data_IF_097082564388
#
_entry.id   IF_097082564388
#
_cell.length_a   1.000
_cell.length_b   1.000
_cell.length_c   1.000
_cell.angle_alpha   90.00
_cell.angle_beta   90.00
_cell.angle_gamma   90.00
#
_symmetry.space_group_name_H-M   'P 1'
#
loop_
_entity.id
_entity.type
_entity.pdbx_description
1 polymer ?
#
# COMPACT_ATOMS: atom_id res chain seq x y z
N UNK A 1 13.44 -23.27 -25.79
CA UNK A 1 13.56 -22.13 -24.75
C UNK A 1 12.02 -21.07 -24.83
N UNK A 2 11.47 -20.39 -25.92
CA UNK A 2 10.15 -20.15 -25.63
C UNK A 2 9.00 -20.53 -24.87
N UNK A 3 8.93 -22.18 -24.94
CA UNK A 3 8.08 -23.01 -23.57
C UNK A 3 8.73 -22.63 -22.05
N UNK A 4 10.11 -22.63 -21.88
CA UNK A 4 10.64 -22.74 -20.54
C UNK A 4 10.44 -21.22 -19.87
N UNK A 5 10.59 -20.18 -21.20
CA UNK A 5 9.60 -18.76 -20.88
C UNK A 5 8.85 -18.45 -20.11
N UNK A 6 8.01 -19.01 -20.95
CA UNK A 6 6.55 -19.08 -20.56
C UNK A 6 6.34 -19.72 -19.34
N UNK A 7 6.73 -20.87 -18.86
CA UNK A 7 7.21 -21.50 -17.63
C UNK A 7 7.29 -20.96 -16.04
N UNK A 8 8.73 -20.25 -16.64
CA UNK A 8 9.10 -19.50 -15.33
C UNK A 8 7.78 -17.85 -15.24
N UNK A 9 7.79 -17.10 -16.48
CA UNK A 9 6.97 -16.30 -15.88
C UNK A 9 5.62 -16.49 -15.06
N UNK A 10 4.78 -17.80 -15.29
CA UNK A 10 3.51 -18.01 -15.44
C UNK A 10 4.32 -18.38 -14.07
N UNK A 11 5.03 -19.32 -13.55
CA UNK A 11 5.14 -19.87 -12.18
C UNK A 11 5.68 -19.04 -11.22
N UNK A 12 6.47 -17.82 -11.32
CA UNK A 12 6.53 -16.38 -11.02
C UNK A 12 5.75 -15.68 -10.52
N UNK A 13 4.88 -15.26 -11.51
CA UNK A 13 3.39 -14.57 -11.34
C UNK A 13 2.68 -14.92 -10.46
N UNK A 14 2.22 -16.68 -10.70
CA UNK A 14 1.39 -17.16 -9.77
C UNK A 14 2.22 -17.28 -7.94
N UNK A 15 2.92 -17.69 -7.99
CA UNK A 15 3.79 -17.48 -6.55
C UNK A 15 4.01 -16.18 -5.96
N UNK A 16 4.64 -15.17 -6.89
CA UNK A 16 4.51 -13.54 -6.61
C UNK A 16 2.53 -12.95 -6.05
N UNK A 17 1.84 -13.34 -7.14
CA UNK A 17 0.24 -12.88 -6.84
C UNK A 17 0.16 -13.67 -5.84
N UNK A 18 -0.02 -15.01 -5.21
CA UNK A 18 -0.55 -15.41 -4.09
C UNK A 18 0.07 -14.34 -2.98
N UNK A 19 1.56 -14.69 -3.19
CA UNK A 19 2.37 -13.87 -1.79
C UNK A 19 1.67 -12.43 -1.56
N UNK A 20 2.03 -11.68 -2.60
CA UNK A 20 1.05 -10.14 -2.94
C UNK A 20 0.04 -10.25 -2.27
N UNK A 21 -1.03 -11.42 -3.03
CA UNK A 21 -2.51 -11.37 -2.25
C UNK A 21 -2.70 -11.80 -1.05
N UNK A 22 -2.10 -12.47 -0.87
CA UNK A 22 -1.74 -13.34 1.03
C UNK A 22 -1.39 -11.98 1.87
N UNK A 23 -0.31 -11.24 1.44
CA UNK A 23 -0.04 -10.55 2.30
C UNK A 23 -0.75 -8.78 2.22
N UNK A 24 -1.13 -8.69 1.23
CA UNK A 24 -2.53 -7.27 1.23
C UNK A 24 -3.78 -8.18 1.99
N UNK A 25 -4.43 -9.60 1.87
CA UNK A 25 -5.70 -9.58 2.46
C UNK A 25 -5.56 -10.12 3.79
N UNK A 26 -4.40 -10.93 4.44
CA UNK A 26 -4.14 -10.61 5.66
C UNK A 26 -4.13 -9.43 7.03
N UNK A 27 -3.09 -8.46 6.26
CA UNK A 27 -3.25 -7.17 6.83
C UNK A 27 -4.56 -6.14 6.26
N UNK A 28 -5.30 -6.29 5.05
CA UNK A 28 -6.21 -5.65 4.65
C UNK A 28 -7.27 -6.31 5.88
N UNK A 29 -8.13 -5.50 6.53
CA UNK A 29 -9.00 -5.76 7.39
C UNK A 29 -10.02 -6.11 6.29
N UNK A 30 -10.59 -7.16 5.57
CA UNK A 30 -12.11 -7.37 5.54
C UNK A 30 -13.23 -7.06 6.68
N UNK A 31 -12.35 -6.57 7.80
CA UNK A 31 -13.11 -6.34 9.16
C UNK A 31 -13.54 -4.63 9.33
N UNK A 32 -12.41 -3.66 8.67
CA UNK A 32 -12.48 -2.49 8.86
C UNK A 32 -13.27 -1.38 8.06
N UNK A 33 -14.02 -0.39 8.56
CA UNK A 33 -14.61 0.60 8.06
C UNK A 33 -14.16 1.44 7.20
N UNK A 34 -14.13 1.15 5.78
CA UNK A 34 -13.61 2.49 4.49
C UNK A 34 -14.32 3.36 4.44
N UNK A 35 -15.22 3.55 5.23
CA UNK A 35 -16.13 4.96 5.42
C UNK A 35 -16.29 5.55 4.34
N UNK A 36 -16.32 4.91 2.75
CA UNK A 36 -16.71 5.59 1.52
C UNK A 36 -18.23 6.44 1.74
N UNK A 37 -18.74 5.29 2.27
CA UNK A 37 -20.06 5.26 1.79
C UNK A 37 -20.51 5.78 3.20
N UNK A 38 -20.00 6.30 4.25
CA UNK A 38 -20.59 6.51 5.87
C UNK A 38 -20.33 8.50 5.64
N UNK A 39 -21.52 9.50 5.37
CA UNK A 39 -20.99 10.74 5.57
C UNK A 39 -21.27 11.57 6.64
N UNK A 40 -20.63 10.60 7.76
CA UNK A 40 -20.15 11.24 8.98
C UNK A 40 -18.74 10.44 9.27
N UNK A 41 -17.86 10.09 8.78
CA UNK A 41 -16.72 9.46 8.52
C UNK A 41 -15.91 9.73 6.99
N UNK A 42 -14.77 10.26 7.76
CA UNK A 42 -13.93 9.90 6.80
C UNK A 42 -12.88 8.75 6.24
N UNK A 43 -12.62 9.00 5.08
CA UNK A 43 -12.22 7.84 3.95
C UNK A 43 -11.16 7.48 4.42
N UNK A 44 -11.27 5.93 4.49
CA UNK A 44 -9.66 5.46 4.78
C UNK A 44 -9.17 4.70 3.57
N UNK A 45 -8.17 6.03 3.27
CA UNK A 45 -7.45 5.99 2.37
C UNK A 45 -6.24 4.59 1.87
N UNK A 46 -5.57 4.27 2.80
CA UNK A 46 -4.56 3.37 2.77
C UNK A 46 -5.10 1.74 2.60
N UNK A 47 -6.70 1.93 3.49
CA UNK A 47 -7.55 0.45 3.44
C UNK A 47 -7.90 0.26 1.76
N UNK A 48 -8.50 1.60 1.14
CA UNK A 48 -9.14 1.45 -0.22
C UNK A 48 -7.39 0.95 -1.35
N UNK A 49 -6.65 2.05 -1.01
CA UNK A 49 -5.41 1.46 -1.68
C UNK A 49 -4.70 -0.73 -1.84
N UNK A 50 -4.88 -0.47 -0.44
CA UNK A 50 -4.56 -2.33 -0.34
C UNK A 50 -5.96 -3.16 -0.64
N UNK A 51 -6.89 -2.59 -0.90
CA UNK A 51 -8.10 -3.41 -1.62
C UNK A 51 -7.22 -3.38 -3.34
N UNK A 52 -7.18 -2.67 -3.68
CA UNK A 52 -6.55 -2.29 -5.34
C UNK A 52 -5.52 -3.15 -5.30
N UNK A 53 -4.50 -2.98 -4.69
CA UNK A 53 -3.52 -3.68 -4.74
C UNK A 53 -3.62 -5.05 -4.36
N UNK A 54 -4.89 -5.61 -3.30
CA UNK A 54 -5.35 -7.51 -3.55
C UNK A 54 -5.92 -7.43 -5.02
N UNK A 55 -6.33 -6.58 -5.39
CA UNK A 55 -7.32 -7.11 -7.16
C UNK A 55 -6.22 -7.43 -8.31
N UNK A 56 -5.19 -6.52 -8.39
CA UNK A 56 -3.94 -6.22 -9.05
C UNK A 56 -3.13 -7.68 -8.77
N UNK A 57 -2.79 -8.15 -7.14
CA UNK A 57 -2.03 -9.58 -6.69
C UNK A 57 -2.92 -10.64 -7.41
N UNK A 58 -4.43 -10.49 -7.43
CA UNK A 58 -4.69 -11.56 -7.81
C UNK A 58 -5.33 -11.82 -9.20
N UNK A 59 -5.19 -10.72 -10.44
CA UNK A 59 -5.26 -10.29 -11.24
C UNK A 59 -3.97 -11.05 -12.20
N UNK A 60 -2.86 -10.83 -11.43
CA UNK A 60 -1.54 -11.02 -11.49
C UNK A 60 -1.38 -13.21 -11.89
N UNK A 61 -1.90 -13.21 -10.64
CA UNK A 61 -2.51 -15.44 -10.44
C UNK A 61 -2.90 -15.48 -11.56
N UNK A 62 -4.14 -14.82 -11.74
CA UNK A 62 -4.91 -15.51 -13.24
C UNK A 62 -4.02 -15.34 -14.19
N UNK A 63 -3.43 -14.53 -15.14
CA UNK A 63 -2.81 -13.71 -15.73
C UNK A 63 -1.29 -15.78 -15.80
N UNK A 64 -1.00 -15.27 -14.16
CA UNK A 64 -0.03 -16.89 -14.37
C UNK A 64 -0.58 -17.82 -14.49
N UNK A 65 -1.36 -18.23 -14.28
CA UNK A 65 -2.70 -19.52 -14.65
C UNK A 65 -2.79 -19.70 -16.48
N UNK A 66 -3.42 -19.11 -16.98
CA UNK A 66 -3.52 -18.65 -18.57
C UNK A 66 -2.20 -18.74 -19.09
N UNK A 67 -0.96 -18.13 -18.67
CA UNK A 67 0.75 -18.16 -19.03
C UNK A 67 0.55 -19.61 -18.92
N UNK A 68 0.92 -20.32 -17.65
CA UNK A 68 1.32 -21.42 -17.50
C UNK A 68 0.20 -22.56 -18.62
N UNK A 69 -0.87 -22.41 -18.46
CA UNK A 69 -2.29 -22.97 -19.09
C UNK A 69 -1.50 -23.41 -20.74
N UNK A 70 -0.98 -22.47 -21.42
CA UNK A 70 0.02 -22.53 -22.93
C UNK A 70 1.21 -23.14 -22.80
N UNK A 71 1.82 -23.45 -21.66
CA UNK A 71 3.09 -24.68 -21.80
C UNK A 71 2.39 -25.69 -21.49
N UNK A 72 1.30 -25.95 -20.92
CA UNK A 72 1.07 -28.08 -19.70
C UNK A 72 -0.24 -28.37 -21.03
N UNK A 73 -1.13 -27.30 -21.78
CA UNK A 73 -2.23 -27.98 -22.58
C UNK A 73 -1.91 -27.44 -24.38
N UNK A 74 -1.00 -27.78 -24.59
CA UNK A 74 -0.58 -28.94 -25.87
C UNK A 74 -0.17 -27.99 -26.88
N UNK A 75 0.48 -28.28 -28.18
CA UNK A 75 1.53 -28.32 -29.21
C UNK A 75 0.81 -27.43 -30.29
N UNK A 76 -0.48 -27.21 -30.14
CA UNK A 76 -1.26 -26.71 -31.70
C UNK A 76 -1.50 -25.02 -31.66
N UNK A 77 -1.81 -24.66 -30.15
CA UNK A 77 -2.05 -23.26 -30.08
C UNK A 77 -0.95 -22.20 -30.04
N UNK A 78 0.01 -22.75 -30.88
CA UNK A 78 1.59 -22.13 -31.34
C UNK A 78 1.33 -20.71 -31.89
N UNK A 79 0.53 -20.06 -32.31
CA UNK A 79 -0.04 -18.83 -33.12
C UNK A 79 -0.19 -17.60 -33.21
N UNK A 80 -0.76 -17.33 -31.36
CA UNK A 80 -1.22 -16.60 -31.12
C UNK A 80 0.22 -15.48 -30.57
N UNK A 81 0.84 -14.57 -31.23
CA UNK A 81 2.41 -14.27 -30.70
C UNK A 81 1.47 -12.48 -29.97
N UNK A 82 0.21 -12.25 -29.78
CA UNK A 82 -0.68 -10.82 -28.92
C UNK A 82 -0.16 -11.10 -27.68
N UNK A 83 -1.00 -12.64 -26.92
CA UNK A 83 -1.22 -12.71 -25.62
C UNK A 83 0.26 -11.95 -24.93
N UNK A 84 1.79 -12.65 -25.18
CA UNK A 84 2.34 -12.20 -24.43
C UNK A 84 3.17 -10.33 -24.11
N UNK A 85 2.73 -10.12 -25.60
CA UNK A 85 2.71 -8.45 -25.48
C UNK A 85 1.87 -8.04 -24.86
N UNK A 86 0.44 -8.17 -24.80
CA UNK A 86 -0.50 -7.90 -23.76
C UNK A 86 -0.20 -7.49 -22.43
N UNK A 87 0.36 -8.90 -22.31
CA UNK A 87 0.45 -9.22 -20.50
C UNK A 87 1.59 -8.43 -20.24
N UNK A 88 2.88 -8.24 -20.98
CA UNK A 88 3.77 -7.63 -20.99
C UNK A 88 3.27 -6.19 -20.21
N UNK A 89 2.29 -5.54 -21.54
CA UNK A 89 1.67 -4.32 -21.16
C UNK A 89 0.87 -3.85 -20.31
N UNK A 90 0.25 -5.02 -19.30
CA UNK A 90 -0.57 -5.05 -18.41
C UNK A 90 -0.05 -5.16 -17.08
N UNK A 91 1.39 -5.95 -17.17
CA UNK A 91 1.83 -5.62 -16.40
C UNK A 91 2.89 -4.07 -15.70
N UNK A 92 3.17 -3.90 -16.94
CA UNK A 92 3.95 -2.41 -16.92
C UNK A 92 2.60 -1.55 -16.13
N UNK A 93 1.73 -1.63 -16.58
CA UNK A 93 0.55 -0.94 -15.99
C UNK A 93 0.09 -0.96 -14.67
N UNK A 94 0.33 -2.05 -13.98
CA UNK A 94 0.45 -2.80 -12.87
C UNK A 94 1.45 -2.12 -11.81
N UNK A 95 2.71 -2.26 -12.44
CA UNK A 95 4.04 -1.19 -11.56
C UNK A 95 3.88 -0.13 -11.93
N UNK A 96 2.76 0.98 -12.34
CA UNK A 96 2.85 2.42 -12.54
C UNK A 96 1.70 2.59 -11.09
N UNK A 97 0.74 1.52 -11.32
CA UNK A 97 0.41 1.62 -10.42
C UNK A 97 0.18 1.57 -8.65
N UNK A 98 1.27 0.40 -8.89
CA UNK A 98 1.64 -0.04 -7.27
C UNK A 98 2.61 0.74 -7.22
N UNK A 99 3.53 1.24 -8.38
CA UNK A 99 4.67 2.65 -7.91
C UNK A 99 3.81 3.84 -7.55
N UNK A 100 3.00 4.34 -7.68
CA UNK A 100 2.10 5.46 -7.36
C UNK A 100 1.93 5.27 -5.92
N UNK A 101 0.93 3.84 -5.16
CA UNK A 101 0.91 3.97 -4.15
C UNK A 101 1.78 3.56 -3.65
N UNK A 102 3.22 2.90 -3.49
CA UNK A 102 4.14 3.02 -3.08
C UNK A 102 4.63 4.43 -2.40
N UNK A 103 5.11 5.12 -3.35
CA UNK A 103 5.24 6.81 -2.92
C UNK A 103 4.30 7.25 -1.96
N UNK A 104 3.01 7.46 -2.27
CA UNK A 104 2.38 8.21 -1.55
C UNK A 104 2.21 7.27 0.03
N UNK A 105 2.44 5.72 0.04
CA UNK A 105 2.62 5.55 1.63
C UNK A 105 3.96 5.95 2.21
N UNK A 106 4.92 5.91 1.41
CA UNK A 106 6.34 6.25 1.57
C UNK A 106 6.43 7.66 2.13
N UNK A 107 5.27 8.93 1.10
CA UNK A 107 5.37 10.22 1.78
C UNK A 107 4.77 10.18 3.01
N UNK A 108 3.63 9.14 3.11
CA UNK A 108 2.59 9.51 4.34
C UNK A 108 3.32 9.17 5.56
N UNK A 109 3.62 7.93 5.64
CA UNK A 109 4.25 7.16 6.39
C UNK A 109 5.72 8.18 7.33
N UNK A 110 6.15 8.91 6.60
CA UNK A 110 7.80 9.50 6.61
C UNK A 110 8.81 8.97 6.45
N UNK A 111 8.60 7.75 4.99
CA UNK A 111 9.88 7.01 4.78
C UNK A 111 10.58 7.80 3.89
N UNK A 112 9.74 8.44 2.94
CA UNK A 112 10.48 9.54 1.95
C UNK A 112 10.57 11.04 2.02
N UNK A 113 9.75 11.48 2.20
CA UNK A 113 9.30 12.66 2.66
C UNK A 113 8.68 13.66 3.95
N UNK A 114 8.65 15.04 4.24
CA UNK A 114 7.48 15.21 5.13
C UNK A 114 6.00 15.02 4.48
N UNK A 115 5.77 14.03 5.06
CA UNK A 115 4.52 13.70 5.26
C UNK A 115 3.28 13.59 5.99
N UNK A 116 2.22 12.66 6.24
CA UNK A 116 1.56 12.99 7.68
C UNK A 116 2.39 12.84 8.66
N UNK A 117 3.05 11.69 8.85
CA UNK A 117 3.40 10.87 10.05
C UNK A 117 4.44 11.69 10.42
N UNK A 118 5.30 12.89 9.73
CA UNK A 118 6.12 13.30 9.99
C UNK A 118 6.11 14.72 10.16
N UNK A 119 5.27 15.28 10.35
CA UNK A 119 5.03 16.29 10.77
C UNK A 119 4.61 16.82 11.93
N UNK A 120 5.34 17.46 12.75
CA UNK A 120 5.80 17.90 14.03
C UNK A 120 5.41 19.44 14.52
N UNK A 121 4.43 20.19 13.81
CA UNK A 121 3.90 21.47 14.20
C UNK A 121 2.22 20.86 14.35
N UNK A 122 1.58 21.99 14.78
CA UNK A 122 0.38 22.22 15.76
C UNK A 122 -0.52 21.45 14.50
N UNK A 123 -0.47 21.43 13.41
CA UNK A 123 -1.61 20.67 12.20
C UNK A 123 -0.67 18.96 12.08
N UNK A 124 0.07 18.38 12.51
CA UNK A 124 0.67 17.45 13.06
C UNK A 124 0.37 16.62 13.76
N UNK A 125 0.30 14.98 13.90
CA UNK A 125 -0.13 14.12 14.41
C UNK A 125 0.35 14.01 15.88
N UNK A 126 -0.26 14.41 16.70
CA UNK A 126 -0.44 14.70 18.84
C UNK A 126 0.71 13.89 19.01
N UNK A 127 0.42 11.98 18.92
CA UNK A 127 1.88 11.51 19.89
C UNK A 127 3.29 11.58 19.32
N UNK A 128 3.43 11.88 17.42
CA UNK A 128 4.74 12.54 17.08
C UNK A 128 4.98 13.99 17.29
N UNK A 129 4.13 15.05 17.67
CA UNK A 129 4.66 15.92 18.16
C UNK A 129 4.60 15.91 19.53
N UNK A 130 4.29 15.16 20.35
CA UNK A 130 4.99 14.34 21.86
C UNK A 130 6.01 14.60 21.96
N UNK A 131 6.46 13.16 20.95
CA UNK A 131 7.88 12.61 20.71
C UNK A 131 8.78 13.63 20.08
N UNK A 132 8.06 14.32 19.46
CA UNK A 132 9.20 15.74 18.78
C UNK A 132 9.87 16.87 20.37
N UNK A 133 8.90 17.03 20.85
CA UNK A 133 8.86 18.11 22.10
C UNK A 133 9.40 17.66 23.03
N UNK A 134 9.26 16.44 23.49
CA UNK A 134 9.53 15.31 24.89
C UNK A 134 10.57 14.38 24.07
N UNK A 135 11.87 14.54 23.81
CA UNK A 135 13.02 13.76 23.19
C UNK A 135 13.74 12.79 24.38
N UNK A 136 13.51 13.02 25.31
CA UNK A 136 13.81 12.05 26.70
C UNK A 136 12.15 11.14 27.23
N UNK A 137 11.23 11.68 26.92
CA UNK A 137 10.11 11.25 27.91
C UNK A 137 9.21 10.46 26.61
N UNK A 138 9.15 9.11 25.77
CA UNK A 138 8.32 8.51 25.06
C UNK A 138 7.67 7.98 25.79
N UNK A 139 6.52 7.65 24.66
CA UNK A 139 5.24 7.00 24.88
C UNK A 139 5.76 5.60 24.40
N UNK A 140 5.33 4.70 25.86
CA UNK A 140 6.16 3.27 26.07
C UNK A 140 4.71 2.18 26.17
N UNK A 141 3.81 3.11 26.32
CA UNK A 141 2.37 1.92 26.26
C UNK A 141 1.31 2.53 25.81
N UNK A 142 0.15 2.03 25.82
CA UNK A 142 -1.19 2.60 25.39
C UNK A 142 -1.93 3.20 26.23
N UNK A 143 -1.75 3.39 27.75
CA UNK A 143 -1.83 4.08 28.49
C UNK A 143 -1.60 5.82 28.70
N UNK A 144 -0.10 5.93 27.85
CA UNK A 144 0.28 6.91 27.73
C UNK A 144 -0.14 8.04 26.57
N UNK A 145 -1.16 7.09 25.40
CA UNK A 145 -1.71 7.50 24.20
C UNK A 145 -2.88 8.74 24.29
N UNK A 146 -2.96 8.85 25.34
CA UNK A 146 -4.00 9.83 25.90
C UNK A 146 -3.33 11.42 25.66
N UNK A 147 -3.55 12.18 24.51
CA UNK A 147 -2.33 13.68 24.36
C UNK A 147 -3.66 14.76 23.84
N UNK A 148 -3.72 15.61 24.39
CA UNK A 148 -3.97 17.03 24.10
C UNK A 148 -4.01 17.26 22.79
N UNK A 149 -4.95 17.61 21.97
CA UNK A 149 -4.55 17.71 20.54
C UNK A 149 -4.63 19.62 20.50
N UNK A 150 -5.07 20.27 21.22
CA UNK A 150 -5.92 21.63 21.07
C UNK A 150 -5.06 23.11 21.77
N UNK A 151 -3.84 22.29 22.13
CA UNK A 151 -2.98 23.36 23.21
C UNK A 151 -1.31 23.32 22.35
N UNK A 152 -0.42 24.45 22.10
CA UNK A 152 0.46 24.33 22.31
C UNK A 152 1.40 23.76 23.17
N UNK A 153 1.25 24.22 24.48
CA UNK A 153 1.15 23.17 25.52
C UNK A 153 0.81 21.17 25.20
N UNK A 154 1.63 20.59 24.74
CA UNK A 154 1.28 19.02 24.66
C UNK A 154 1.64 18.52 26.06
N UNK A 155 0.83 18.62 27.00
CA UNK A 155 1.09 18.16 28.27
C UNK A 155 0.99 16.33 28.07
N UNK A 156 1.85 15.47 28.28
CA UNK A 156 1.26 13.41 28.80
C UNK A 156 0.51 14.39 29.89
N UNK A 157 -0.36 13.31 30.17
CA UNK A 157 -1.07 13.08 31.57
C UNK A 157 -0.76 11.93 31.97
N UNK A 158 0.95 11.99 32.32
CA UNK A 158 1.22 11.08 33.34
C UNK A 158 0.78 11.37 34.79
N UNK A 159 -0.30 10.20 34.60
CA UNK A 159 -1.34 10.59 35.97
C UNK A 159 -2.83 10.40 35.56
N UNK A 160 -3.58 9.80 34.94
CA UNK A 160 -4.71 10.23 35.12
C UNK A 160 -5.11 9.71 36.67
N UNK A 161 -4.00 9.17 37.30
CA UNK A 161 -4.31 8.81 38.69
C UNK A 161 -3.80 9.83 39.69
N UNK A 162 -2.85 10.61 38.81
CA UNK A 162 -2.68 11.59 40.27
C UNK A 162 -2.70 13.32 39.70
N UNK A 163 -2.90 13.48 38.63
CA UNK A 163 -3.78 14.83 38.20
C UNK A 163 -5.09 15.17 38.90
N UNK A 164 -5.63 14.10 39.19
CA UNK A 164 -7.18 13.90 39.51
C UNK A 164 -7.66 14.87 41.17
N UNK A 165 -6.03 14.64 41.59
CA UNK A 165 -6.13 14.76 43.05
C UNK A 165 -5.64 16.26 43.69
N UNK A 166 -5.36 17.27 43.20
CA UNK A 166 -4.92 18.26 43.71
C UNK A 166 -5.67 19.95 42.78
N UNK A 167 -6.03 20.00 41.88
CA UNK A 167 -6.57 20.73 41.05
C UNK A 167 -7.64 20.87 40.32
N UNK A 168 -8.81 21.54 40.07
CA UNK A 168 -9.69 20.76 39.29
C UNK A 168 -8.84 21.35 37.87
N UNK A 169 -9.41 20.72 37.02
CA UNK A 169 -8.61 21.47 35.50
C UNK A 169 -9.44 22.76 34.81
N UNK A 170 -9.58 23.74 35.06
CA UNK A 170 -10.17 25.09 34.75
C UNK A 170 -10.10 25.14 33.32
N UNK A 171 -9.65 24.22 32.43
CA UNK A 171 -9.68 24.49 31.40
C UNK A 171 -9.59 23.58 30.03
N UNK A 172 -10.51 23.45 29.17
CA UNK A 172 -11.16 22.67 28.36
C UNK A 172 -10.08 21.47 27.60
N UNK A 173 -9.33 20.41 28.52
CA UNK A 173 -8.99 19.41 28.00
C UNK A 173 -9.90 18.25 27.37
N UNK A 174 -9.99 18.33 26.53
CA UNK A 174 -10.56 17.28 25.57
C UNK A 174 -9.09 16.69 25.12
N UNK A 175 -9.18 15.02 25.78
CA UNK A 175 -8.14 14.38 25.62
C UNK A 175 -8.73 13.24 24.81
N UNK A 176 -7.50 13.01 23.42
CA UNK A 176 -8.10 12.11 22.88
C UNK A 176 -7.01 10.57 22.72
N UNK A 177 -8.11 9.77 23.13
CA UNK A 177 -7.17 8.12 22.97
C UNK A 177 -6.79 7.85 21.80
N UNK A 178 -5.53 8.18 21.36
CA UNK A 178 -5.16 7.89 20.03
C UNK A 178 -4.62 6.14 19.68
N UNK A 179 -5.41 5.15 20.77
CA UNK A 179 -4.78 4.07 20.84
C UNK A 179 -5.80 3.31 20.19
N UNK A 180 -7.17 3.64 20.21
CA UNK A 180 -8.44 3.44 19.52
C UNK A 180 -8.60 3.86 18.11
N UNK A 181 -9.39 3.10 17.23
CA UNK A 181 -9.48 3.09 15.95
C UNK A 181 -11.29 4.30 15.62
N UNK A 182 -11.90 4.43 16.84
CA UNK A 182 -12.48 5.28 16.94
C UNK A 182 -12.37 6.45 18.12
N UNK A 183 -12.07 7.94 17.67
CA UNK A 183 -11.68 8.80 18.83
C UNK A 183 -12.45 8.56 19.41
N UNK A 184 -12.03 8.34 20.51
CA UNK A 184 -12.62 8.95 21.72
C UNK A 184 -12.26 9.84 22.60
N UNK A 185 -13.26 11.25 22.73
CA UNK A 185 -13.11 12.43 23.65
C UNK A 185 -13.45 11.65 24.94
N UNK A 186 -12.60 12.13 25.98
CA UNK A 186 -12.76 11.93 27.42
C UNK A 186 -12.96 12.99 27.74
N UNK A 187 -14.31 13.92 27.54
CA UNK A 187 -14.63 14.84 27.98
C UNK A 187 -14.79 14.75 29.56
N UNK A 188 -14.46 15.78 29.76
CA UNK A 188 -14.56 15.90 31.46
C UNK A 188 -15.88 17.35 31.71
N UNK A 189 -16.76 17.39 31.54
CA UNK A 189 -17.88 18.17 31.88
C UNK A 189 -17.07 19.04 33.38
N UNK A 190 -17.07 20.41 33.53
CA UNK A 190 -16.58 21.61 34.43
C UNK A 190 -17.52 20.32 35.55
N UNK A 191 -16.89 19.68 36.55
CA UNK A 191 -17.16 19.22 38.20
C UNK A 191 -17.56 17.87 37.93
N UNK A 192 -17.37 17.15 36.75
CA UNK A 192 -17.36 16.32 36.99
C UNK A 192 -16.37 14.98 36.60
N UNK A 193 -16.28 14.02 37.37
CA UNK A 193 -15.49 12.73 37.27
C UNK A 193 -16.00 11.71 35.99
N UNK A 194 -16.45 12.44 35.58
CA UNK A 194 -17.41 11.35 34.35
C UNK A 194 -16.50 11.63 33.39
N UNK A 195 -15.86 10.20 32.04
CA UNK A 195 -15.80 10.25 31.20
C UNK A 195 -16.96 9.93 30.27
N UNK A 196 -17.27 10.87 29.32
CA UNK A 196 -18.20 10.97 28.50
C UNK A 196 -17.97 10.27 27.39
N UNK A 197 -18.32 9.11 26.89
CA UNK A 197 -18.06 8.40 25.97
C UNK A 197 -19.05 8.51 24.43
N UNK A 198 -18.12 10.06 24.02
CA UNK A 198 -18.55 10.51 22.93
C UNK A 198 -18.36 10.21 21.48
N UNK A 199 -18.79 9.66 20.44
CA UNK A 199 -18.55 9.16 19.43
C UNK A 199 -17.55 10.57 18.95
N UNK A 200 -16.42 10.81 18.90
CA UNK A 200 -15.57 11.86 18.63
C UNK A 200 -15.16 11.70 16.86
N UNK A 201 -15.37 12.58 15.73
CA UNK A 201 -15.11 12.50 14.91
C UNK A 201 -13.75 13.66 15.06
N UNK A 202 -12.25 13.13 14.58
CA UNK A 202 -11.16 14.21 14.78
C UNK A 202 -11.70 15.12 14.06
N UNK A 203 -11.24 16.47 14.34
CA UNK A 203 -10.87 17.59 13.43
C UNK A 203 -10.35 17.04 11.84
N UNK A 204 -10.55 17.57 10.72
CA UNK A 204 -10.32 17.05 9.28
C UNK A 204 -8.92 16.83 8.94
N UNK A 205 -8.23 17.88 9.67
CA UNK A 205 -6.57 17.57 9.10
C UNK A 205 -6.11 16.51 9.95
N UNK A 206 -6.67 15.99 11.26
CA UNK A 206 -5.86 14.56 11.66
C UNK A 206 -6.22 13.35 11.78
N UNK A 207 -7.84 13.01 11.25
CA UNK A 207 -7.96 11.97 10.32
C UNK A 207 -7.03 10.85 9.79
N UNK A 208 -5.96 11.47 9.27
CA UNK A 208 -5.06 11.00 8.35
C UNK A 208 -3.93 10.44 9.69
N UNK A 209 -3.70 11.48 10.60
CA UNK A 209 -2.48 10.61 11.62
C UNK A 209 -3.37 9.13 11.65
N UNK A 210 -4.86 9.04 12.06
CA UNK A 210 -5.70 7.82 12.54
C UNK A 210 -5.41 6.78 11.27
N UNK A 211 -5.48 6.94 9.57
CA UNK A 211 -5.53 5.94 8.89
C UNK A 211 -4.11 5.67 8.35
N UNK A 212 -2.97 5.97 8.23
CA UNK A 212 -1.47 6.14 8.62
C UNK A 212 -0.79 5.91 9.69
N UNK A 213 -1.47 5.33 10.84
CA UNK A 213 -0.67 4.62 11.83
C UNK A 213 0.40 5.29 11.97
N UNK A 214 0.59 7.18 12.79
CA UNK A 214 1.97 7.18 12.52
C UNK A 214 2.74 6.83 13.60
N UNK A 215 1.76 6.72 14.83
CA UNK A 215 2.75 6.10 16.27
C UNK A 215 2.75 4.64 16.47
N UNK A 216 4.13 4.25 16.71
CA UNK A 216 3.95 2.67 16.48
C UNK A 216 3.25 1.93 18.13
N UNK A 217 3.23 3.03 19.07
CA UNK A 217 2.42 2.48 20.37
C UNK A 217 1.16 2.60 20.36
N UNK A 218 0.71 3.76 19.96
CA UNK A 218 -0.16 4.29 19.91
C UNK A 218 -1.15 4.48 18.46
N UNK A 219 -1.29 3.44 17.80
CA UNK A 219 -2.12 2.82 16.08
C UNK A 219 -1.94 1.65 15.97
N UNK A 220 -2.44 0.47 16.30
CA UNK A 220 -2.17 -0.42 16.00
C UNK A 220 -1.79 -0.21 13.98
N UNK A 221 -2.52 0.46 13.49
CA UNK A 221 -2.45 0.65 11.98
C UNK A 221 -0.92 0.93 11.75
N UNK A 222 -0.04 1.38 12.63
CA UNK A 222 1.72 1.53 12.10
C UNK A 222 1.94 0.32 11.63
N UNK A 223 2.24 -0.62 12.32
CA UNK A 223 2.89 -2.25 11.49
C UNK A 223 1.80 -2.41 10.45
N UNK A 224 0.75 -2.11 10.02
CA UNK A 224 -0.13 -2.56 8.91
C UNK A 224 0.40 -1.45 7.59
N UNK A 225 0.35 -0.05 8.16
CA UNK A 225 0.68 0.41 7.18
C UNK A 225 2.06 0.31 6.50
N UNK A 226 3.21 0.29 7.39
CA UNK A 226 4.84 -0.50 7.20
C UNK A 226 5.11 -1.80 6.17
N UNK A 227 4.08 -2.76 6.39
CA UNK A 227 3.79 -4.11 5.60
C UNK A 227 3.22 -3.44 4.49
N UNK A 228 2.12 -2.76 4.62
CA UNK A 228 1.92 -2.30 3.17
C UNK A 228 2.76 -1.72 1.88
N UNK A 229 3.46 -0.45 2.93
CA UNK A 229 4.27 0.10 2.12
C UNK A 229 5.75 -0.79 1.32
N UNK A 230 6.17 -1.98 2.28
CA UNK A 230 7.11 -2.84 1.64
C UNK A 230 6.49 -3.63 0.75
N UNK A 231 5.88 -3.98 1.34
CA UNK A 231 4.48 -4.97 -0.20
C UNK A 231 4.38 -4.17 -1.36
N UNK A 232 4.05 -2.81 -1.63
CA UNK A 232 3.69 -1.76 -2.87
C UNK A 232 5.24 -1.81 -2.91
N UNK A 233 6.32 -1.70 -2.71
CA UNK A 233 7.60 -1.83 -3.12
C UNK A 233 7.80 -3.00 -3.89
N UNK A 234 7.62 -4.01 -3.29
CA UNK A 234 8.12 -5.70 -3.61
C UNK A 234 7.43 -5.85 -5.16
N UNK A 235 6.17 -5.71 -5.20
CA UNK A 235 5.20 -5.39 -5.97
C UNK A 235 5.75 -4.35 -6.97
N UNK A 236 5.57 -3.26 -7.18
CA UNK A 236 6.41 -2.55 -7.91
C UNK A 236 7.67 -3.29 -9.06
N UNK A 237 8.70 -3.50 -8.00
CA UNK A 237 9.77 -4.39 -8.69
C UNK A 237 9.40 -6.07 -9.50
N UNK A 238 8.52 -6.36 -8.57
CA UNK A 238 8.02 -7.82 -9.22
C UNK A 238 6.97 -7.54 -10.55
N UNK A 239 6.18 -6.29 -10.45
CA UNK A 239 5.28 -6.18 -11.66
C UNK A 239 6.25 -5.84 -13.13
N UNK A 240 7.37 -4.91 -12.55
CA UNK A 240 8.32 -4.29 -13.80
C UNK A 240 8.93 -5.56 -14.26
N UNK A 241 9.74 -6.40 -13.05
CA UNK A 241 10.25 -7.77 -13.87
C UNK A 241 9.73 -8.68 -14.72
N UNK A 242 8.51 -8.85 -14.19
CA UNK A 242 7.67 -9.65 -14.88
C UNK A 242 7.32 -9.00 -16.38
N UNK A 243 6.54 -7.72 -16.56
CA UNK A 243 6.44 -6.61 -17.44
C UNK A 243 7.77 -6.69 -18.47
N UNK A 244 9.52 -6.47 -17.92
CA UNK A 244 10.36 -7.18 -19.03
C UNK A 244 10.25 -8.23 -19.12
N UNK A 245 10.65 -9.41 -19.07
CA UNK A 245 10.42 -10.50 -19.11
C UNK A 245 9.24 -11.22 -20.33
N UNK A 246 8.24 -10.80 -19.92
CA UNK A 246 7.34 -10.85 -21.00
C UNK A 246 7.53 -9.96 -22.04
N UNK A 247 8.08 -8.45 -22.14
CA UNK A 247 8.53 -8.46 -23.62
C UNK A 247 9.95 -8.64 -24.35
N UNK A 248 10.67 -9.09 -23.32
CA UNK A 248 12.06 -9.34 -23.76
C UNK A 248 11.65 -11.04 -24.00
N UNK A 249 11.08 -11.58 -24.08
CA UNK A 249 10.93 -13.49 -24.78
C UNK A 249 10.80 -12.94 -26.03
N UNK A 250 9.91 -11.97 -26.38
CA UNK A 250 9.71 -12.01 -27.67
C UNK A 250 11.06 -11.58 -28.91
N UNK A 251 12.17 -10.76 -27.96
CA UNK A 251 13.35 -10.07 -28.99
C UNK A 251 13.44 -11.82 -29.33
N UNK A 252 14.12 -12.51 -28.57
CA UNK A 252 14.76 -13.80 -29.15
C UNK A 252 13.86 -14.85 -30.14
N UNK A 253 12.66 -14.37 -30.14
CA UNK A 253 11.69 -14.91 -31.61
C UNK A 253 11.60 -14.32 -32.68
N UNK A 254 12.18 -12.88 -32.77
CA UNK A 254 12.02 -12.10 -34.07
C UNK A 254 13.45 -12.20 -34.42
N UNK A 255 14.68 -12.40 -33.72
CA UNK A 255 16.16 -12.77 -34.48
C UNK A 255 16.69 -14.49 -34.57
N UNK A 256 15.85 -15.24 -34.30
CA UNK A 256 16.04 -16.56 -34.15
C UNK A 256 15.08 -16.94 -35.75
N UNK A 257 13.90 -16.27 -35.77
CA UNK A 257 13.53 -16.03 -37.26
C UNK A 257 13.30 -15.84 -38.61
N UNK A 258 14.33 -14.95 -38.22
CA UNK A 258 15.04 -14.53 -40.06
C UNK A 258 16.29 -15.71 -40.65
N UNK A 259 15.72 -16.68 -41.09
CA UNK A 259 16.65 -17.38 -41.97
C UNK A 259 17.43 -16.46 -42.96
N UNK A 260 18.39 -16.58 -42.69
CA UNK A 260 19.26 -15.65 -43.97
C UNK A 260 18.78 -15.66 -45.06
N UNK A 261 18.56 -14.69 -45.83
CA UNK A 261 18.06 -14.54 -46.90
C UNK A 261 19.31 -15.51 -47.91
N UNK A 262 19.76 -16.17 -48.23
CA UNK A 262 20.36 -17.19 -49.16
C UNK A 262 20.22 -16.39 -50.13
N UNK A 263 21.03 -15.72 -51.05
CA UNK A 263 21.18 -14.82 -52.05
C UNK A 263 21.11 -15.21 -53.62
N UNK A 264 20.78 -16.97 -53.26
CA UNK A 264 20.35 -17.42 -54.67
C UNK A 264 18.76 -17.88 -54.89
N UNK A 265 17.89 -17.30 -53.91
CA UNK A 265 16.68 -17.12 -54.26
C UNK A 265 16.60 -15.73 -55.04
N UNK A 266 17.32 -14.57 -54.92
CA UNK A 266 17.27 -13.18 -56.17
C UNK A 266 17.93 -13.56 -57.74
N UNK A 267 18.28 -14.73 -57.91
CA UNK A 267 19.36 -14.76 -58.90
C UNK A 267 17.19 -15.45 -59.74
N UNK A 268 16.58 -16.41 -59.16
CA UNK A 268 15.48 -17.64 -60.10
C UNK A 268 14.68 -16.51 -60.59
N UNK A 269 14.21 -15.25 -59.24
CA UNK A 269 13.16 -14.29 -59.77
C UNK A 269 14.07 -13.60 -60.99
N UNK A 270 14.77 -13.24 -61.44
CA UNK A 270 15.46 -12.78 -62.33
C UNK A 270 14.97 -13.30 -63.55
N UNK A 271 15.34 -14.33 -64.02
CA UNK A 271 14.91 -15.36 -64.70
C UNK A 271 13.41 -15.17 -65.54
N UNK A 272 12.72 -15.58 -64.45
CA UNK A 272 11.01 -15.61 -64.79
C UNK A 272 10.86 -14.68 -65.49
N UNK A 273 11.23 -13.46 -65.77
CA UNK A 273 10.58 -11.82 -65.52
C UNK A 273 11.76 -11.84 -67.29
N UNK A 274 12.39 -12.90 -68.26
CA UNK A 274 12.85 -12.70 -69.18
C UNK A 274 12.97 -14.02 -69.67
N UNK A 275 11.66 -14.72 -69.88
CA UNK A 275 10.77 -15.50 -70.92
C UNK A 275 9.25 -14.67 -71.02
#
# INVERSE_FOLDING_TARGET
MRNACLGVIGALSILSGTALFAAHITMTPVLENLNIFDGNKYTNYPGIMGIVECTLAGATVLLGIVSAQSVLCDSDTRNSKYPLRVTGFIYIAFMVISGVFFVIRGMNTGAFMSGVCSKTNIDGCPPIRYDHIFPTIKIENEAQCLVNTWTENIDLIEGATKALTTTPPTVYNRLIDWSKDQNYVAEYPEGSNKIIDAQYVPPENLYECVYWGCHPVCNARHRMNQVWFVASGIATGLYLLLGLMSLAARVNEDTTKRPAERPERKLYKKVENVI
#
